data_IF_587545492641
#
_entry.id   IF_587545492641
#
_cell.length_a   1.000
_cell.length_b   1.000
_cell.length_c   1.000
_cell.angle_alpha   90.00
_cell.angle_beta   90.00
_cell.angle_gamma   90.00
#
_symmetry.space_group_name_H-M   'P 1'
#
loop_
_entity.id
_entity.type
_entity.pdbx_description
1 polymer ?
#
# COMPACT_ATOMS: atom_id res chain seq x y z
N UNK A 1 -30.49 -3.79 -3.05
CA UNK A 1 -30.58 -2.73 -3.70
C UNK A 1 -29.03 -3.15 -4.43
N UNK A 2 -28.86 -4.00 -5.53
CA UNK A 2 -27.40 -4.54 -6.16
C UNK A 2 -27.60 -3.41 -7.45
N UNK A 3 -26.36 -2.69 -6.99
CA UNK A 3 -26.31 -1.55 -8.26
C UNK A 3 -25.58 -1.89 -9.36
N UNK A 4 -24.96 -3.27 -9.50
CA UNK A 4 -24.35 -3.97 -10.80
C UNK A 4 -24.94 -5.05 -11.15
N UNK A 5 -25.23 -5.31 -12.24
CA UNK A 5 -25.77 -6.98 -12.48
C UNK A 5 -24.52 -7.88 -12.69
N UNK A 6 -23.57 -7.54 -12.64
CA UNK A 6 -21.88 -8.01 -13.28
C UNK A 6 -21.05 -8.33 -12.16
N UNK A 7 -21.27 -9.64 -11.38
CA UNK A 7 -19.97 -9.73 -10.23
C UNK A 7 -18.73 -9.68 -10.21
N UNK A 8 -17.60 -8.57 -9.57
CA UNK A 8 -16.53 -8.67 -9.78
C UNK A 8 -15.79 -9.84 -9.11
N UNK A 9 -16.41 -10.98 -8.37
CA UNK A 9 -15.76 -11.93 -7.83
C UNK A 9 -16.28 -13.52 -8.07
N UNK A 10 -15.65 -14.40 -9.00
CA UNK A 10 -16.41 -15.40 -9.11
C UNK A 10 -16.15 -16.48 -7.22
N UNK A 11 -17.54 -17.13 -8.16
CA UNK A 11 -17.90 -18.04 -6.85
C UNK A 11 -16.33 -19.35 -6.31
N UNK A 12 -15.46 -19.49 -7.33
CA UNK A 12 -14.21 -19.97 -6.70
C UNK A 12 -12.93 -18.93 -6.33
N UNK A 13 -12.85 -17.62 -6.34
CA UNK A 13 -12.37 -16.42 -5.49
C UNK A 13 -13.09 -16.17 -4.42
N UNK A 14 -14.40 -16.31 -4.15
CA UNK A 14 -14.85 -16.22 -2.81
C UNK A 14 -14.81 -17.55 -2.34
N UNK A 15 -14.89 -18.49 -2.35
CA UNK A 15 -14.22 -19.96 -1.72
C UNK A 15 -12.97 -19.94 -1.37
N UNK A 16 -12.13 -19.68 -2.26
CA UNK A 16 -10.62 -19.52 -1.68
C UNK A 16 -10.30 -17.94 -0.95
N UNK A 17 -11.20 -16.59 -1.04
CA UNK A 17 -10.99 -16.02 0.04
C UNK A 17 -11.17 -16.31 1.74
N UNK A 18 -12.26 -17.36 1.78
CA UNK A 18 -13.22 -17.54 3.03
C UNK A 18 -11.93 -18.77 3.36
N UNK A 19 -11.17 -19.59 2.96
CA UNK A 19 -10.22 -19.98 3.33
C UNK A 19 -8.88 -19.40 3.96
N UNK A 20 -9.00 -17.90 3.22
CA UNK A 20 -7.93 -17.44 3.56
C UNK A 20 -7.46 -16.66 4.68
N UNK A 21 -6.14 -16.98 5.67
CA UNK A 21 -5.78 -17.39 6.71
C UNK A 21 -4.74 -15.48 6.85
N UNK A 22 -4.88 -14.70 7.68
CA UNK A 22 -4.10 -13.27 8.02
C UNK A 22 -2.92 -14.32 8.41
N UNK A 23 -1.64 -13.67 7.31
CA UNK A 23 -0.56 -14.12 8.08
C UNK A 23 0.55 -13.50 7.91
N UNK A 24 1.07 -12.20 8.99
CA UNK A 24 1.79 -11.69 9.18
C UNK A 24 3.40 -12.05 9.93
N UNK A 25 4.29 -11.20 9.38
CA UNK A 25 5.61 -10.84 10.25
C UNK A 25 5.80 -9.60 10.91
N UNK A 26 5.83 -9.01 11.65
CA UNK A 26 6.42 -7.87 11.73
C UNK A 26 7.93 -8.16 12.71
N UNK A 27 8.45 -7.00 12.11
CA UNK A 27 9.73 -6.87 13.39
C UNK A 27 10.16 -5.06 13.46
N UNK A 28 9.07 -4.59 13.43
CA UNK A 28 9.35 -2.94 13.34
C UNK A 28 9.77 -2.48 14.59
N UNK A 29 10.16 -1.24 14.59
CA UNK A 29 11.18 -1.02 16.19
C UNK A 29 9.84 -0.54 17.06
N UNK A 30 9.08 0.46 16.10
CA UNK A 30 8.21 1.26 16.86
C UNK A 30 7.07 0.48 17.48
N UNK A 31 6.60 -0.46 16.60
CA UNK A 31 5.22 -1.47 17.10
C UNK A 31 5.41 -1.68 18.89
N UNK A 32 6.59 -2.08 18.60
CA UNK A 32 6.94 -2.74 20.47
C UNK A 32 6.69 -1.57 21.70
N UNK A 33 7.20 -0.24 21.30
CA UNK A 33 7.08 0.81 22.29
C UNK A 33 5.66 1.69 21.98
N UNK A 34 5.04 1.83 20.98
CA UNK A 34 3.21 1.96 20.66
C UNK A 34 2.51 0.82 21.42
N UNK A 35 2.60 -0.24 21.71
CA UNK A 35 1.72 -0.94 21.99
C UNK A 35 0.76 -1.31 23.06
N UNK A 36 1.73 -0.11 24.51
CA UNK A 36 0.51 0.10 25.19
C UNK A 36 -0.02 1.25 25.03
N UNK A 37 -0.02 2.24 24.38
CA UNK A 37 -0.71 3.21 23.66
C UNK A 37 -2.06 2.43 22.70
N UNK A 38 -1.64 1.44 21.98
CA UNK A 38 -2.62 0.88 21.27
C UNK A 38 -3.69 -0.28 22.04
N UNK A 39 -2.90 -0.57 22.72
CA UNK A 39 -3.51 -1.48 23.94
C UNK A 39 -4.90 -0.54 25.13
N UNK A 40 -4.40 0.61 24.97
CA UNK A 40 -4.62 1.41 26.14
C UNK A 40 -6.08 1.88 25.12
N UNK A 41 -5.56 2.50 24.01
CA UNK A 41 -6.91 3.05 22.90
C UNK A 41 -8.09 2.07 22.37
N UNK A 42 -7.33 1.17 22.15
CA UNK A 42 -8.29 0.23 21.48
C UNK A 42 -9.57 -0.32 23.09
N UNK A 43 -8.59 -0.40 24.49
CA UNK A 43 -9.52 -0.81 25.49
C UNK A 43 -10.74 0.20 25.75
N UNK A 44 -10.01 1.64 25.49
CA UNK A 44 -11.61 2.79 25.22
C UNK A 44 -12.32 2.72 24.00
N UNK A 45 -11.99 2.00 22.80
CA UNK A 45 -12.67 1.67 21.97
C UNK A 45 -14.26 0.96 22.16
N UNK A 46 -15.61 2.01 21.65
CA UNK A 46 -17.12 0.91 22.33
C UNK A 46 -16.66 -0.24 21.56
N UNK A 47 -17.50 -1.49 22.10
CA UNK A 47 -17.50 -2.78 22.09
C UNK A 47 -18.25 -2.98 20.16
N UNK A 48 -19.53 -1.49 20.36
CA UNK A 48 -20.40 -1.66 19.18
C UNK A 48 -19.51 -1.40 17.88
N UNK A 49 -18.39 -0.64 17.77
CA UNK A 49 -17.91 -0.40 17.10
C UNK A 49 -17.10 -1.09 16.03
N UNK A 50 -17.63 -1.23 14.85
CA UNK A 50 -17.21 -2.23 13.79
C UNK A 50 -15.70 -2.12 13.30
N UNK A 51 -14.42 -2.46 12.96
CA UNK A 51 -13.05 -2.53 12.69
C UNK A 51 -13.40 -1.81 11.51
N UNK A 52 -13.85 -2.03 10.93
CA UNK A 52 -13.66 -1.43 9.34
C UNK A 52 -14.41 0.05 9.29
N UNK A 53 -15.08 0.21 10.41
CA UNK A 53 -15.38 1.98 10.54
C UNK A 53 -14.21 2.73 11.48
N UNK A 54 -13.76 1.97 11.70
CA UNK A 54 -12.30 2.60 13.14
C UNK A 54 -11.41 3.03 11.42
N UNK A 55 -11.15 1.77 10.31
CA UNK A 55 -10.37 1.77 9.27
C UNK A 55 -10.70 3.42 8.09
N UNK A 56 -12.06 2.76 8.01
CA UNK A 56 -12.17 4.16 7.19
C UNK A 56 -12.75 5.72 7.82
N UNK A 57 -12.60 5.90 8.88
CA UNK A 57 -12.71 7.12 9.80
C UNK A 57 -11.51 7.71 9.75
N UNK A 58 -10.14 6.67 10.31
CA UNK A 58 -8.95 6.95 10.12
C UNK A 58 -8.54 7.51 8.58
N UNK A 59 -8.76 6.85 7.78
CA UNK A 59 -9.02 7.22 6.15
C UNK A 59 -9.14 8.67 6.19
N UNK A 60 -10.10 9.23 6.34
CA UNK A 60 -11.58 10.07 5.97
C UNK A 60 -10.26 11.59 6.99
N UNK A 61 -9.69 10.84 7.96
CA UNK A 61 -9.33 12.43 9.10
C UNK A 61 -7.62 12.20 8.33
N UNK A 62 -7.00 11.41 7.16
CA UNK A 62 -5.66 11.76 6.88
C UNK A 62 -6.06 12.17 5.29
N UNK A 63 -6.82 12.14 5.17
CA UNK A 63 -7.03 12.65 3.08
C UNK A 63 -7.70 14.01 3.59
N UNK A 64 -8.81 14.22 4.68
CA UNK A 64 -9.37 15.74 5.12
C UNK A 64 -8.07 16.89 5.78
N UNK A 65 -7.21 16.14 6.22
CA UNK A 65 -6.02 16.79 6.86
C UNK A 65 -5.15 17.27 5.55
N UNK A 66 -5.27 16.35 4.86
CA UNK A 66 -3.80 16.97 3.55
C UNK A 66 -4.56 17.22 2.54
N UNK A 67 -5.93 17.61 2.25
CA UNK A 67 -6.54 18.34 1.49
C UNK A 67 -6.26 19.70 1.97
N UNK A 68 -6.52 19.88 3.09
CA UNK A 68 -6.26 21.25 3.86
C UNK A 68 -4.84 21.96 3.61
N UNK A 69 -3.82 21.05 3.40
CA UNK A 69 -2.61 21.64 2.75
C UNK A 69 -2.22 21.82 1.24
N UNK A 70 -3.08 20.73 0.42
CA UNK A 70 -3.06 21.01 -0.88
C UNK A 70 -4.23 21.91 -1.50
N UNK A 71 -5.44 22.53 -0.09
CA UNK A 71 -5.83 23.85 -0.41
C UNK A 71 -4.82 25.05 -0.65
N UNK A 72 -4.08 25.17 0.14
CA UNK A 72 -2.77 26.19 0.41
C UNK A 72 -1.89 25.96 -0.37
N UNK A 73 -1.29 24.92 -0.65
CA UNK A 73 -0.30 24.80 -1.41
C UNK A 73 -0.01 23.10 -2.36
N UNK A 74 -1.32 23.93 -3.66
CA UNK A 74 -1.83 22.79 -4.07
C UNK A 74 -0.14 22.89 -5.73
N UNK A 75 0.69 23.05 -5.76
CA UNK A 75 1.94 23.11 -6.53
C UNK A 75 3.16 22.82 -5.14
N UNK A 76 2.81 22.21 -4.41
CA UNK A 76 4.08 22.37 -3.07
C UNK A 76 4.92 23.11 -2.57
N UNK A 77 4.86 24.60 -3.51
CA UNK A 77 5.71 25.38 -3.50
C UNK A 77 5.34 26.80 -2.58
N UNK A 78 3.93 26.75 -1.98
CA UNK A 78 3.54 28.12 -1.10
C UNK A 78 3.63 27.40 0.13
N UNK A 79 3.40 28.46 1.44
CA UNK A 79 4.25 28.19 2.75
C UNK A 79 2.09 28.14 3.16
N UNK A 80 1.37 26.83 3.41
CA UNK A 80 0.80 26.58 4.36
C UNK A 80 0.93 27.37 5.98
N UNK A 81 -0.34 27.81 6.40
CA UNK A 81 -0.37 28.32 7.82
C UNK A 81 0.22 26.89 8.19
N UNK A 82 0.82 27.42 9.38
CA UNK A 82 1.98 26.82 10.50
C UNK A 82 0.35 25.75 11.14
N UNK A 83 -0.73 26.38 12.01
CA UNK A 83 -1.69 25.42 12.01
C UNK A 83 -2.07 24.30 11.18
N UNK A 84 -1.53 24.35 9.79
CA UNK A 84 -2.18 23.36 9.31
C UNK A 84 -1.13 22.31 8.77
N UNK A 85 -0.29 22.31 9.07
CA UNK A 85 1.17 21.17 9.32
C UNK A 85 0.92 20.90 10.65
N UNK A 86 0.16 21.19 11.81
CA UNK A 86 0.01 20.68 12.88
C UNK A 86 -0.93 19.96 12.60
N UNK A 87 -1.85 20.28 12.19
CA UNK A 87 -3.27 19.63 12.01
C UNK A 87 -3.35 18.46 11.10
N UNK A 88 -1.87 18.60 10.19
CA UNK A 88 -1.76 17.41 9.12
C UNK A 88 -1.07 16.31 10.34
N UNK A 89 0.10 16.77 10.80
CA UNK A 89 0.54 15.74 11.73
C UNK A 89 -0.39 15.46 12.74
N UNK A 90 -1.18 16.08 13.33
CA UNK A 90 -2.82 15.63 13.89
C UNK A 90 -3.07 14.04 13.24
N UNK A 91 -3.10 14.69 12.15
CA UNK A 91 -4.23 13.84 11.39
C UNK A 91 -3.78 12.34 10.91
N UNK A 92 -2.29 12.33 10.43
CA UNK A 92 -1.62 11.44 10.11
C UNK A 92 -1.32 10.50 11.84
N UNK A 93 -1.08 10.91 12.92
CA UNK A 93 -1.46 10.30 14.26
C UNK A 93 -2.34 9.14 14.39
N UNK A 94 -3.47 9.96 14.07
CA UNK A 94 -4.97 9.55 14.35
C UNK A 94 -5.62 8.88 13.42
N UNK A 95 -4.82 8.26 12.27
CA UNK A 95 -4.76 7.81 10.98
C UNK A 95 -3.61 6.74 11.63
N UNK A 96 -2.92 6.37 11.57
CA UNK A 96 -1.95 5.58 12.41
C UNK A 96 -2.40 5.06 13.74
N UNK A 97 -2.79 5.57 14.46
CA UNK A 97 -3.34 4.96 15.81
C UNK A 97 -4.78 4.34 15.57
N UNK A 98 -5.93 4.52 14.18
CA UNK A 98 -6.95 4.15 13.95
C UNK A 98 -7.20 2.72 13.50
N UNK A 99 -5.48 2.63 12.48
CA UNK A 99 -5.22 1.75 11.49
C UNK A 99 -4.28 0.78 12.51
N UNK A 100 -3.84 0.89 13.38
CA UNK A 100 -3.25 -0.15 14.00
C UNK A 100 -4.39 -1.03 15.24
N UNK A 101 -5.51 -0.41 15.79
CA UNK A 101 -6.51 -0.91 16.49
C UNK A 101 -7.84 -1.79 15.86
N UNK A 102 -7.96 -1.23 14.43
CA UNK A 102 -8.70 -1.92 14.02
C UNK A 102 -8.54 -3.67 13.59
N UNK A 103 -7.58 -4.24 13.86
CA UNK A 103 -7.63 -5.52 14.01
C UNK A 103 -7.64 -6.00 15.04
N UNK A 104 -6.85 -5.16 16.02
CA UNK A 104 -6.99 -5.51 17.72
C UNK A 104 -8.62 -4.98 18.32
N UNK A 105 -9.18 -4.55 17.71
CA UNK A 105 -10.87 -4.52 18.04
C UNK A 105 -11.49 -5.60 17.04
N UNK A 106 -11.01 -6.18 16.05
CA UNK A 106 -11.30 -7.50 15.19
C UNK A 106 -11.26 -8.12 16.18
N UNK A 107 -10.47 -8.50 16.64
CA UNK A 107 -9.97 -9.55 17.38
C UNK A 107 -10.77 -9.60 19.25
N UNK A 108 -10.61 -8.17 19.59
CA UNK A 108 -11.65 -8.31 21.05
C UNK A 108 -13.05 -8.39 21.11
N UNK A 109 -13.57 -8.10 19.42
CA UNK A 109 -15.22 -8.47 19.50
C UNK A 109 -15.30 -9.56 18.67
N UNK A 110 -14.60 -10.10 18.51
CA UNK A 110 -14.30 -11.77 17.72
C UNK A 110 -15.12 -11.48 16.35
N UNK A 111 -14.56 -10.45 15.51
CA UNK A 111 -15.24 -10.12 14.03
C UNK A 111 -14.28 -10.30 13.34
N UNK A 112 -12.90 -11.09 13.19
CA UNK A 112 -12.15 -11.04 12.69
C UNK A 112 -12.49 -11.47 11.06
N UNK A 113 -12.18 -11.06 9.93
CA UNK A 113 -12.76 -11.97 8.71
C UNK A 113 -11.59 -11.36 7.58
N UNK A 114 -11.50 -11.96 5.84
CA UNK A 114 -10.47 -11.86 5.28
C UNK A 114 -11.16 -10.12 4.51
N UNK A 115 -12.12 -10.00 4.82
CA UNK A 115 -12.82 -8.62 4.45
C UNK A 115 -12.15 -7.29 5.56
N UNK A 116 -12.25 -7.26 6.81
CA UNK A 116 -11.56 -6.39 7.44
C UNK A 116 -9.82 -6.01 6.85
N UNK A 117 -9.07 -7.70 6.68
CA UNK A 117 -7.88 -7.53 5.78
C UNK A 117 -7.84 -6.66 4.76
N UNK A 118 -8.86 -6.97 4.01
CA UNK A 118 -9.05 -6.43 2.34
C UNK A 118 -8.92 -4.77 2.58
N UNK A 119 -10.22 -4.84 3.19
CA UNK A 119 -10.54 -3.34 3.34
C UNK A 119 -9.47 -2.21 4.08
N UNK A 120 -8.89 -2.98 5.15
CA UNK A 120 -7.45 -2.38 6.32
C UNK A 120 -6.38 -1.57 4.83
N UNK A 121 -5.75 -2.75 3.93
CA UNK A 121 -4.86 -2.73 2.83
C UNK A 121 -5.40 -1.82 1.76
N UNK A 122 -6.76 -1.97 1.56
CA UNK A 122 -7.53 -1.08 0.89
C UNK A 122 -7.64 0.46 0.83
N UNK A 123 -7.82 0.68 2.30
CA UNK A 123 -7.70 2.18 3.02
C UNK A 123 -6.15 2.65 2.54
N UNK A 124 -5.35 1.50 3.38
CA UNK A 124 -3.82 2.30 3.28
C UNK A 124 -3.12 2.66 1.90
N UNK A 125 -3.50 1.78 0.82
CA UNK A 125 -3.43 2.04 -0.42
C UNK A 125 -3.52 3.60 -1.06
N UNK A 126 -4.72 3.86 -0.95
CA UNK A 126 -5.19 5.79 -0.43
C UNK A 126 -4.55 6.18 0.38
N UNK A 127 -4.47 5.89 1.86
CA UNK A 127 -4.01 6.57 2.35
C UNK A 127 -2.26 7.03 1.98
N UNK A 128 -1.66 5.97 1.28
CA UNK A 128 -0.45 6.26 0.96
C UNK A 128 -0.20 7.65 0.15
N UNK A 129 -1.03 7.92 -0.76
CA UNK A 129 -1.31 8.63 -1.58
C UNK A 129 -0.75 10.26 -1.05
N UNK A 130 -1.77 10.21 -0.34
CA UNK A 130 -2.36 11.06 0.75
C UNK A 130 -0.91 12.13 1.57
N UNK A 131 -0.66 10.81 2.29
CA UNK A 131 0.77 11.02 3.22
C UNK A 131 2.20 11.49 2.04
N UNK A 132 1.89 10.75 1.20
CA UNK A 132 3.58 11.28 0.09
C UNK A 132 3.26 13.03 0.35
N UNK A 133 2.24 13.08 -0.67
CA UNK A 133 1.54 14.13 -0.61
C UNK A 133 1.87 14.96 -0.02
N UNK A 134 1.31 14.97 1.40
CA UNK A 134 1.16 15.89 2.62
C UNK A 134 2.61 16.12 2.87
N UNK A 135 3.62 14.91 2.92
CA UNK A 135 5.05 15.47 3.35
C UNK A 135 6.00 15.75 2.44
N UNK A 136 5.51 16.00 0.97
CA UNK A 136 6.44 16.62 -0.37
C UNK A 136 5.90 18.40 -0.06
N UNK A 137 4.30 19.13 0.45
CA UNK A 137 4.05 19.95 0.81
C UNK A 137 5.02 20.75 1.61
N UNK A 138 5.08 19.55 3.05
CA UNK A 138 5.84 19.95 4.30
C UNK A 138 7.08 20.68 3.83
N UNK A 139 7.74 19.92 2.93
CA UNK A 139 9.28 20.07 2.83
C UNK A 139 9.09 21.06 1.62
N UNK A 140 8.32 21.88 1.10
CA UNK A 140 7.84 22.80 -0.26
C UNK A 140 8.98 22.09 -1.48
N UNK A 141 8.51 20.65 -1.39
CA UNK A 141 9.22 19.52 -2.52
C UNK A 141 8.90 19.92 -3.98
N UNK A 142 7.74 20.99 -4.32
CA UNK A 142 7.31 21.52 -5.39
C UNK A 142 8.21 22.39 -6.41
N UNK A 143 9.39 22.92 -5.37
CA UNK A 143 10.00 23.42 -6.10
C UNK A 143 11.11 22.61 -6.43
N UNK A 144 10.99 21.54 -6.34
CA UNK A 144 11.54 20.30 -7.45
C UNK A 144 10.89 19.13 -8.06
N UNK A 145 9.90 19.87 -9.05
CA UNK A 145 9.07 18.74 -9.51
C UNK A 145 9.57 17.43 -9.94
N UNK A 146 10.75 17.34 -10.60
CA UNK A 146 10.98 15.82 -10.78
C UNK A 146 11.38 14.84 -9.56
N UNK A 147 11.50 15.65 -8.62
CA UNK A 147 11.83 15.22 -6.86
C UNK A 147 10.72 14.44 -6.03
N UNK A 148 9.57 16.20 -6.37
CA UNK A 148 8.55 15.43 -6.05
C UNK A 148 7.52 14.58 -6.66
N UNK A 149 7.74 14.08 -8.30
CA UNK A 149 7.28 12.83 -8.85
C UNK A 149 7.92 11.39 -8.01
N UNK A 150 9.01 11.72 -8.33
CA UNK A 150 10.07 10.52 -8.00
C UNK A 150 9.62 10.17 -6.03
N UNK A 151 9.58 11.10 -5.56
CA UNK A 151 9.09 10.98 -3.98
C UNK A 151 7.98 10.14 -3.60
N UNK A 152 6.80 10.43 -4.54
CA UNK A 152 5.72 10.20 -4.41
C UNK A 152 4.88 8.81 -5.13
N UNK A 153 5.70 8.49 -6.18
CA UNK A 153 5.75 7.07 -6.73
C UNK A 153 6.67 6.79 -6.19
N UNK A 154 7.74 7.01 -5.76
CA UNK A 154 8.44 5.79 -4.79
C UNK A 154 7.75 5.15 -3.62
N UNK A 155 6.88 6.24 -2.95
CA UNK A 155 6.03 5.84 -2.06
C UNK A 155 5.27 4.43 -1.97
N UNK A 156 4.27 5.20 -3.17
CA UNK A 156 3.17 4.46 -3.46
C UNK A 156 3.82 2.39 -4.21
N UNK A 157 5.14 3.01 -4.57
CA UNK A 157 5.83 1.50 -5.22
C UNK A 157 5.76 0.58 -4.30
N UNK A 158 6.66 1.55 -3.18
CA UNK A 158 7.03 0.57 -1.87
C UNK A 158 5.87 -0.10 -1.32
N UNK A 159 4.82 0.49 -1.22
CA UNK A 159 3.44 -0.28 -0.97
C UNK A 159 3.08 -1.29 -1.71
N UNK A 160 3.49 -0.68 -2.55
CA UNK A 160 2.95 -2.22 -3.81
C UNK A 160 3.72 -3.15 -3.59
N UNK A 161 4.74 -3.17 -3.60
CA UNK A 161 6.11 -3.83 -3.55
C UNK A 161 6.03 -4.71 -2.48
N UNK A 162 5.67 -4.64 -1.19
CA UNK A 162 5.25 -5.15 0.13
C UNK A 162 3.92 -6.32 0.09
N UNK A 163 2.69 -5.31 -0.92
CA UNK A 163 1.46 -6.60 -1.09
C UNK A 163 2.15 -7.14 -2.46
N UNK A 164 3.04 -7.12 -3.07
CA UNK A 164 3.63 -8.11 -4.07
C UNK A 164 4.18 -9.20 -3.28
N UNK A 165 5.33 -8.98 -2.43
CA UNK A 165 6.17 -9.96 -1.90
C UNK A 165 4.89 -10.79 -0.97
N UNK A 166 3.92 -10.32 -0.83
CA UNK A 166 2.62 -10.63 0.15
C UNK A 166 2.01 -11.78 -0.84
N UNK A 167 1.68 -11.30 -1.85
CA UNK A 167 1.28 -12.11 -3.25
C UNK A 167 2.24 -13.17 -3.58
N UNK A 168 3.11 -13.44 -3.52
CA UNK A 168 4.51 -14.23 -3.77
C UNK A 168 4.81 -14.90 -2.65
N UNK A 169 4.58 -14.67 -1.56
CA UNK A 169 5.01 -15.45 -0.47
C UNK A 169 3.94 -16.35 0.50
N UNK A 170 2.63 -15.93 0.58
CA UNK A 170 1.62 -16.08 1.18
C UNK A 170 1.55 -15.35 2.40
N UNK A 171 2.56 -14.38 2.94
CA UNK A 171 2.69 -13.40 4.17
C UNK A 171 3.56 -12.26 4.04
N UNK A 172 2.48 -11.40 4.40
CA UNK A 172 3.37 -9.94 4.59
C UNK A 172 4.15 -9.89 5.62
N UNK A 173 5.29 -9.30 5.27
CA UNK A 173 6.60 -9.32 6.26
C UNK A 173 6.72 -8.09 6.44
N UNK A 174 7.28 -7.54 7.17
CA UNK A 174 6.74 -6.05 7.89
C UNK A 174 8.39 -6.14 8.22
N UNK A 175 9.51 -5.32 8.08
CA UNK A 175 11.01 -5.04 8.39
C UNK A 175 10.88 -4.27 9.31
N UNK A 176 12.21 -3.85 10.27
CA UNK A 176 12.33 -3.04 11.34
C UNK A 176 12.23 -1.73 10.99
N UNK A 177 12.03 -1.16 9.92
CA UNK A 177 11.87 0.04 9.34
C UNK A 177 10.94 -0.34 8.09
N UNK A 178 9.65 -0.14 8.58
CA UNK A 178 8.78 -0.34 7.71
C UNK A 178 7.20 1.29 7.57
N UNK A 179 6.25 0.76 7.64
CA UNK A 179 4.94 1.65 7.44
C UNK A 179 5.14 2.48 8.61
N UNK A 180 4.77 1.96 9.79
CA UNK A 180 4.69 2.69 11.72
C UNK A 180 6.25 3.79 11.25
N UNK A 181 7.37 3.33 11.49
CA UNK A 181 8.82 4.37 11.25
C UNK A 181 8.35 4.89 10.32
N UNK A 182 7.58 4.78 8.86
CA UNK A 182 7.43 5.88 7.82
C UNK A 182 6.54 6.98 8.47
N UNK A 183 6.01 6.77 8.72
CA UNK A 183 4.38 7.17 9.13
C UNK A 183 5.08 8.21 10.75
N UNK A 184 5.32 8.14 11.31
CA UNK A 184 6.13 9.18 12.57
C UNK A 184 7.24 9.81 12.32
N UNK A 185 8.17 9.17 11.54
CA UNK A 185 8.52 10.10 10.61
C UNK A 185 7.79 11.14 9.70
N UNK A 186 6.77 11.09 9.24
CA UNK A 186 6.31 12.09 8.80
C UNK A 186 5.38 12.91 9.39
N UNK A 187 5.36 12.69 10.80
CA UNK A 187 4.74 13.41 11.67
C UNK A 187 5.33 14.30 11.96
N UNK A 188 7.04 13.95 12.51
CA UNK A 188 7.99 14.69 12.94
C UNK A 188 8.18 15.61 11.59
N UNK A 189 7.81 15.47 10.14
CA UNK A 189 8.12 16.04 8.94
C UNK A 189 7.28 17.16 8.83
N UNK A 190 6.03 17.01 9.58
CA UNK A 190 4.88 18.00 10.08
C UNK A 190 4.83 19.02 11.07
N UNK A 191 5.71 18.40 12.23
CA UNK A 191 5.76 19.07 13.21
C UNK A 191 6.67 20.47 13.05
N UNK A 192 7.71 19.76 12.60
CA UNK A 192 8.98 20.59 12.59
C UNK A 192 8.31 21.84 11.58
N UNK A 193 7.84 21.33 10.35
CA UNK A 193 7.36 22.57 9.48
C UNK A 193 6.26 23.49 10.26
N UNK A 194 5.80 22.89 11.29
CA UNK A 194 4.45 23.36 11.85
C UNK A 194 5.46 24.61 13.02
N UNK A 195 6.40 24.37 13.45
CA UNK A 195 7.10 24.69 14.35
C UNK A 195 8.18 26.09 13.61
N UNK A 196 9.25 25.43 13.05
CA UNK A 196 10.36 26.31 12.37
C UNK A 196 9.60 26.80 10.81
N UNK A 197 8.24 26.50 10.77
CA UNK A 197 8.02 26.90 8.92
C UNK A 197 8.81 26.10 8.03
N UNK A 198 8.03 25.64 6.67
CA UNK A 198 8.51 24.38 5.68
C UNK A 198 9.97 25.28 5.11
N UNK A 199 10.45 26.53 5.50
CA UNK A 199 11.52 27.09 4.94
C UNK A 199 12.92 26.53 5.86
N UNK A 200 12.80 25.85 6.81
CA UNK A 200 13.38 25.47 7.68
C UNK A 200 14.00 24.07 7.13
N UNK A 201 13.63 23.76 6.18
CA UNK A 201 14.21 22.58 4.93
C UNK A 201 14.82 22.63 3.91
N UNK A 202 14.74 24.23 3.53
CA UNK A 202 15.94 24.82 2.23
C UNK A 202 17.30 24.90 2.91
N UNK A 203 17.68 24.86 4.61
CA UNK A 203 18.44 24.77 5.25
C UNK A 203 19.41 23.97 4.55
N UNK A 204 20.87 24.19 4.41
CA UNK A 204 22.05 23.80 3.68
C UNK A 204 22.59 22.84 5.15
N UNK A 205 22.41 21.71 5.06
CA UNK A 205 23.60 20.49 5.35
C UNK A 205 24.52 20.10 4.29
N UNK A 206 26.07 20.82 4.76
CA UNK A 206 26.79 20.58 3.87
C UNK A 206 26.27 21.15 2.59
N UNK A 207 26.68 20.36 1.13
CA UNK A 207 26.44 21.02 0.17
C UNK A 207 24.42 20.51 -0.70
N UNK A 208 24.30 19.84 0.20
CA UNK A 208 22.55 19.11 0.03
C UNK A 208 21.66 20.08 1.04
N UNK A 209 20.01 20.69 0.86
CA UNK A 209 19.35 21.06 1.34
C UNK A 209 18.87 19.45 2.25
N UNK A 210 18.03 20.07 3.32
CA UNK A 210 17.82 18.96 4.31
C UNK A 210 16.28 18.26 3.87
N UNK A 211 15.79 19.46 2.61
CA UNK A 211 14.21 18.83 2.10
C UNK A 211 14.89 17.28 1.10
N UNK A 212 16.33 17.43 0.80
CA UNK A 212 16.37 16.15 0.00
C UNK A 212 16.87 14.72 1.07
N UNK A 213 16.12 14.95 2.22
CA UNK A 213 16.35 13.28 3.04
C UNK A 213 15.40 12.72 2.96
N UNK A 214 13.86 13.34 3.04
CA UNK A 214 12.37 12.70 2.63
C UNK A 214 12.84 12.31 1.24
N UNK A 215 13.84 12.51 -0.28
CA UNK A 215 14.20 11.42 -1.18
C UNK A 215 15.02 10.75 -0.87
N UNK A 216 16.05 10.56 0.03
CA UNK A 216 17.28 10.00 0.16
C UNK A 216 16.37 8.91 1.06
N UNK A 217 15.96 8.89 2.26
CA UNK A 217 14.58 8.42 2.99
C UNK A 217 14.12 7.00 1.70
N UNK A 218 13.27 7.74 0.96
CA UNK A 218 12.76 7.20 -0.05
C UNK A 218 13.35 6.27 -0.51
N UNK A 219 14.95 6.67 -1.37
CA UNK A 219 15.91 5.94 -2.32
C UNK A 219 16.12 5.11 -1.72
N UNK A 220 16.54 4.46 0.05
CA UNK A 220 17.14 3.96 0.85
C UNK A 220 15.59 2.72 1.14
N UNK A 221 14.70 3.42 1.20
CA UNK A 221 13.26 2.15 1.66
C UNK A 221 13.36 1.45 0.39
N UNK A 222 12.76 2.31 -1.06
CA UNK A 222 13.02 1.24 -2.38
C UNK A 222 13.55 0.49 -2.28
N UNK A 223 15.27 0.59 -2.21
CA UNK A 223 16.78 -0.34 -2.00
C UNK A 223 16.21 -1.57 -1.00
N UNK A 224 15.89 -1.19 -0.04
CA UNK A 224 15.84 -2.25 1.20
C UNK A 224 14.37 -3.69 0.32
N UNK A 225 13.36 -2.49 -0.09
CA UNK A 225 12.39 -3.36 -0.19
C UNK A 225 12.32 -4.05 -1.34
N UNK A 226 12.40 -3.70 -2.37
CA UNK A 226 12.92 -4.26 -3.86
C UNK A 226 13.95 -5.52 -3.60
N UNK A 227 15.31 -5.23 -2.89
CA UNK A 227 15.99 -5.97 -2.55
C UNK A 227 15.29 -7.37 -1.91
N UNK A 228 14.20 -7.47 -0.91
CA UNK A 228 13.83 -8.07 0.01
C UNK A 228 12.71 -9.05 -0.98
N UNK A 229 11.65 -8.11 -1.93
CA UNK A 229 11.25 -8.98 -3.12
C UNK A 229 12.13 -10.01 -3.98
N UNK A 230 12.94 -9.24 -4.86
CA UNK A 230 13.86 -10.13 -5.39
C UNK A 230 14.51 -11.43 -4.36
N UNK A 231 14.90 -11.18 -3.31
CA UNK A 231 14.64 -12.27 -2.64
C UNK A 231 13.84 -13.39 -2.01
N UNK A 232 12.89 -12.87 -1.79
CA UNK A 232 11.24 -13.53 -1.74
C UNK A 232 11.04 -14.51 -2.91
N UNK A 233 11.47 -13.40 -4.69
CA UNK A 233 10.96 -14.40 -5.56
C UNK A 233 12.16 -15.25 -5.69
N UNK A 234 13.64 -14.94 -5.58
CA UNK A 234 14.77 -16.33 -5.74
C UNK A 234 14.45 -17.13 -4.94
N UNK A 235 14.00 -17.08 -3.44
CA UNK A 235 14.33 -18.34 -2.88
C UNK A 235 13.01 -19.10 -2.85
N UNK A 236 11.98 -18.96 -3.76
CA UNK A 236 10.91 -19.77 -3.95
C UNK A 236 9.42 -19.17 -3.63
N UNK A 237 9.23 -18.19 -3.98
CA UNK A 237 8.28 -17.81 -4.45
C UNK A 237 7.00 -18.91 -5.09
N UNK A 238 5.72 -18.56 -4.63
CA UNK A 238 5.15 -19.91 -5.58
C UNK A 238 3.88 -18.84 -5.99
N UNK A 239 3.88 -19.15 -7.34
CA UNK A 239 2.62 -18.64 -7.91
C UNK A 239 1.15 -19.70 -8.21
N UNK A 240 0.02 -18.88 -8.61
CA UNK A 240 -0.70 -20.10 -8.61
C UNK A 240 -1.01 -21.63 -8.99
N UNK A 241 -0.11 -21.80 -10.12
CA UNK A 241 0.29 -23.37 -10.44
C UNK A 241 1.15 -23.70 -9.39
N UNK A 242 1.64 -23.50 -8.68
CA UNK A 242 3.12 -23.99 -7.63
C UNK A 242 4.52 -23.79 -8.76
N UNK A 243 3.59 -22.48 -9.42
CA UNK A 243 5.41 -22.10 -10.57
C UNK A 243 6.10 -21.40 -9.85
N UNK A 244 7.29 -22.02 -9.92
CA UNK A 244 8.49 -20.85 -9.32
C UNK A 244 9.45 -20.69 -10.17
N UNK A 245 10.17 -19.67 -10.13
CA UNK A 245 11.35 -18.95 -10.88
C UNK A 245 12.68 -18.79 -10.00
N UNK A 246 12.58 -19.78 -8.68
CA UNK A 246 13.78 -19.83 -8.04
C UNK A 246 15.06 -20.55 -8.40
N UNK A 247 16.01 -19.68 -8.14
CA UNK A 247 17.74 -20.00 -8.44
C UNK A 247 17.76 -20.96 -7.11
N UNK A 248 17.86 -22.33 -7.71
CA UNK A 248 18.54 -23.39 -6.77
C UNK A 248 19.86 -23.26 -6.09
N UNK A 249 20.16 -23.41 -5.07
CA UNK A 249 21.84 -23.20 -4.33
C UNK A 249 22.09 -22.12 -3.98
N UNK A 250 21.30 -20.60 -4.12
CA UNK A 250 21.34 -19.60 -3.91
C UNK A 250 21.41 -19.08 -2.33
N UNK A 251 22.36 -19.42 -1.61
CA UNK A 251 22.49 -19.77 -0.21
C UNK A 251 22.36 -18.18 0.56
N UNK A 252 21.94 -16.93 0.53
CA UNK A 252 22.85 -15.45 0.89
C UNK A 252 22.12 -15.22 2.12
N UNK A 253 23.06 -14.45 3.37
CA UNK A 253 22.40 -13.74 4.28
C UNK A 253 22.13 -12.65 3.97
N UNK A 254 20.60 -12.38 4.23
CA UNK A 254 20.20 -11.26 4.07
C UNK A 254 20.82 -9.63 4.54
N UNK A 255 22.34 -9.60 4.98
CA UNK A 255 22.24 -8.34 5.74
C UNK A 255 23.63 -8.04 4.70
N UNK A 256 24.20 -9.07 3.94
CA UNK A 256 25.36 -8.07 3.55
C UNK A 256 24.96 -7.62 1.78
N UNK A 257 24.14 -7.82 1.12
CA UNK A 257 23.51 -7.38 0.21
C UNK A 257 22.86 -6.32 0.16
N UNK A 258 22.43 -5.91 1.21
CA UNK A 258 21.34 -4.61 1.21
C UNK A 258 22.01 -3.39 0.97
N UNK A 259 23.37 -3.18 1.25
CA UNK A 259 23.97 -1.64 1.39
C UNK A 259 24.87 -1.42 -0.29
N UNK A 260 25.76 -2.66 -0.59
CA UNK A 260 26.24 -2.29 -1.66
C UNK A 260 25.86 -3.17 -3.25
N UNK A 261 24.50 -4.20 -2.97
CA UNK A 261 24.46 -4.73 -4.31
C UNK A 261 23.22 -4.24 -4.73
N UNK A 262 22.69 -3.19 -4.35
CA UNK A 262 20.97 -2.76 -4.90
C UNK A 262 21.32 -1.93 -6.65
N UNK A 263 22.27 -1.10 -6.63
CA UNK A 263 22.58 -0.86 -7.77
C UNK A 263 23.35 -1.79 -8.74
N UNK A 264 24.29 -2.79 -8.48
CA UNK A 264 24.63 -4.04 -8.93
C UNK A 264 24.40 -5.02 -9.28
N UNK A 265 22.80 -5.01 -8.29
CA UNK A 265 21.76 -6.49 -8.40
C UNK A 265 20.59 -5.55 -8.98
N UNK A 266 20.42 -4.34 -8.95
CA UNK A 266 19.22 -3.77 -10.23
C UNK A 266 20.01 -3.94 -11.63
N UNK A 267 21.10 -3.51 -11.53
CA UNK A 267 21.82 -3.80 -12.90
C UNK A 267 21.98 -5.51 -13.27
N UNK A 268 22.10 -5.73 -12.36
CA UNK A 268 22.52 -7.62 -12.06
C UNK A 268 21.34 -8.49 -12.58
N UNK A 269 20.09 -7.68 -11.91
CA UNK A 269 18.46 -8.26 -12.12
C UNK A 269 18.40 -7.90 -13.58
N UNK A 270 18.85 -6.29 -14.21
CA UNK A 270 18.25 -6.03 -15.19
C UNK A 270 19.26 -6.66 -16.46
N UNK A 271 20.44 -6.94 -16.45
CA UNK A 271 21.07 -7.92 -17.13
C UNK A 271 20.76 -9.31 -17.46
N UNK A 272 20.81 -9.88 -16.19
CA UNK A 272 20.27 -11.45 -16.11
C UNK A 272 18.26 -11.42 -16.67
N UNK A 273 17.78 -10.50 -16.28
CA UNK A 273 16.46 -10.22 -16.93
C UNK A 273 16.34 -10.25 -18.26
N UNK A 274 17.44 -9.42 -19.36
CA UNK A 274 17.69 -10.05 -20.37
C UNK A 274 18.15 -10.77 -20.70
N UNK A 275 19.22 -11.28 -20.20
CA UNK A 275 19.68 -12.49 -20.12
C UNK A 275 18.93 -13.68 -20.08
N UNK A 276 17.87 -13.69 -19.24
CA UNK A 276 16.80 -14.99 -19.61
C UNK A 276 15.73 -14.56 -20.29
N UNK A 277 15.53 -13.28 -20.92
CA UNK A 277 14.83 -13.18 -22.38
C UNK A 277 15.37 -14.15 -23.55
N UNK A 278 17.08 -14.13 -23.70
CA UNK A 278 17.96 -14.72 -24.25
C UNK A 278 17.98 -16.32 -24.21
N UNK A 279 18.19 -16.39 -22.95
CA UNK A 279 17.80 -18.19 -22.63
C UNK A 279 16.49 -18.38 -21.81
N UNK A 280 15.72 -19.03 -22.76
CA UNK A 280 14.59 -20.17 -22.16
C UNK A 280 14.68 -20.40 -20.83
N UNK A 281 14.70 -19.51 -20.25
CA UNK A 281 14.15 -20.23 -18.82
C UNK A 281 13.09 -20.57 -18.36
N UNK A 282 12.66 -21.97 -18.00
CA UNK A 282 11.55 -22.63 -17.47
C UNK A 282 11.79 -23.02 -16.45
N UNK A 283 10.77 -22.53 -15.84
CA UNK A 283 10.62 -22.69 -14.24
C UNK A 283 10.28 -24.29 -13.86
N UNK A 284 10.39 -24.49 -12.86
CA UNK A 284 10.06 -26.22 -12.19
C UNK A 284 9.43 -27.05 -12.63
N UNK A 285 8.17 -26.10 -13.18
CA UNK A 285 7.13 -27.13 -13.76
C UNK A 285 6.93 -26.64 -15.41
N UNK A 286 8.32 -26.44 -16.14
CA UNK A 286 8.31 -25.97 -17.89
C UNK A 286 7.41 -24.83 -18.13
N UNK A 287 6.96 -23.86 -16.95
CA UNK A 287 6.34 -22.69 -17.65
C UNK A 287 7.94 -21.87 -17.53
N UNK A 288 7.41 -20.97 -18.78
CA UNK A 288 8.59 -19.87 -19.00
C UNK A 288 7.87 -18.53 -18.22
N UNK A 289 9.46 -17.84 -17.97
CA UNK A 289 9.23 -16.71 -17.02
C UNK A 289 7.97 -15.80 -17.49
N UNK A 290 7.42 -15.67 -19.08
CA UNK A 290 6.34 -15.02 -19.40
C UNK A 290 4.46 -16.40 -19.14
N UNK A 291 5.08 -17.17 -18.65
CA UNK A 291 4.13 -17.72 -17.95
C UNK A 291 3.72 -18.13 -16.85
N UNK A 292 4.90 -17.38 -15.83
CA UNK A 292 4.42 -17.42 -14.44
C UNK A 292 3.56 -15.66 -13.57
N UNK A 293 2.71 -16.57 -13.18
CA UNK A 293 2.16 -15.30 -12.10
C UNK A 293 2.87 -14.90 -10.95
N UNK A 294 3.63 -14.82 -10.82
CA UNK A 294 4.48 -13.90 -9.87
C UNK A 294 5.21 -12.53 -10.21
N UNK A 295 5.20 -13.00 -11.83
CA UNK A 295 6.14 -11.76 -12.17
C UNK A 295 4.71 -10.66 -12.58
N UNK A 296 3.89 -11.30 -12.92
CA UNK A 296 2.32 -10.78 -13.67
C UNK A 296 2.06 -9.69 -13.38
N UNK A 297 2.27 -9.21 -11.64
CA UNK A 297 1.62 -7.67 -11.18
C UNK A 297 3.02 -6.71 -11.69
N UNK A 298 3.75 -6.96 -12.30
CA UNK A 298 4.80 -5.59 -13.16
C UNK A 298 3.87 -4.86 -14.17
N UNK A 299 2.88 -5.65 -14.56
CA UNK A 299 2.50 -5.55 -16.20
C UNK A 299 1.60 -4.23 -15.50
N UNK A 300 0.65 -4.28 -14.64
CA UNK A 300 -0.29 -3.55 -14.40
C UNK A 300 0.19 -2.02 -13.78
N UNK A 301 0.94 -2.43 -12.90
CA UNK A 301 1.71 -1.30 -12.30
C UNK A 301 2.35 -0.37 -12.87
N UNK A 302 3.43 -1.11 -13.95
CA UNK A 302 4.16 -0.36 -15.17
C UNK A 302 2.90 0.15 -15.89
N UNK A 303 1.98 -0.20 -16.43
CA UNK A 303 0.87 0.40 -17.10
C UNK A 303 0.55 1.83 -16.50
N UNK A 304 0.63 1.98 -15.19
CA UNK A 304 0.36 3.31 -14.55
C UNK A 304 1.58 4.28 -14.58
N UNK A 305 2.87 4.08 -13.78
CA UNK A 305 3.75 4.26 -13.60
C UNK A 305 4.58 4.95 -15.31
N UNK A 306 4.51 4.48 -15.73
CA UNK A 306 5.44 4.60 -17.25
C UNK A 306 4.84 5.48 -17.84
N UNK A 307 3.07 5.40 -18.28
CA UNK A 307 2.50 6.32 -18.78
C UNK A 307 2.41 7.97 -17.88
N UNK A 308 2.06 8.24 -16.43
CA UNK A 308 2.78 8.69 -15.58
C UNK A 308 3.97 9.61 -15.87
N UNK A 309 5.20 8.92 -16.23
CA UNK A 309 6.19 10.00 -16.09
C UNK A 309 6.16 9.93 -17.70
N UNK A 310 5.84 9.57 -19.03
CA UNK A 310 5.79 10.06 -20.11
C UNK A 310 5.21 11.29 -20.38
N UNK A 311 3.54 10.93 -19.99
CA UNK A 311 2.77 12.87 -19.82
C UNK A 311 3.68 14.00 -19.18
N UNK A 312 3.96 13.47 -17.86
CA UNK A 312 5.10 14.63 -17.23
C UNK A 312 6.16 14.92 -18.44
N UNK A 313 6.98 14.19 -18.23
CA UNK A 313 8.41 14.47 -19.39
C UNK A 313 7.52 15.40 -20.71
N UNK A 314 6.82 14.61 -21.48
CA UNK A 314 6.29 15.27 -22.80
C UNK A 314 4.95 16.24 -22.88
N UNK A 315 4.50 16.67 -21.67
CA UNK A 315 3.42 17.61 -21.35
C UNK A 315 3.89 19.06 -22.15
N UNK A 316 3.23 19.32 -23.18
CA UNK A 316 3.56 21.09 -23.65
C UNK A 316 3.02 21.78 -22.83
N UNK A 317 2.06 21.56 -22.00
CA UNK A 317 1.41 22.47 -21.29
C UNK A 317 2.04 22.69 -19.16
N UNK A 318 3.23 21.85 -19.56
CA UNK A 318 3.26 21.54 -17.69
C UNK A 318 2.53 21.19 -17.20
N UNK A 319 1.51 20.39 -16.94
CA UNK A 319 0.33 20.03 -16.36
C UNK A 319 0.96 19.70 -14.88
N UNK A 320 1.79 18.77 -15.36
CA UNK A 320 2.23 17.73 -13.67
C UNK A 320 3.30 19.74 -13.30
N UNK A 321 3.85 20.68 -13.50
CA UNK A 321 4.81 21.45 -13.31
C UNK A 321 3.55 22.61 -12.68
N UNK A 322 2.40 23.13 -13.34
CA UNK A 322 1.23 23.79 -13.09
C UNK A 322 0.01 23.32 -12.10
N UNK A 323 0.06 21.52 -11.53
CA UNK A 323 -0.90 21.32 -10.98
C UNK A 323 -0.26 19.36 -10.51
N UNK A 324 0.29 19.88 -9.58
CA UNK A 324 1.31 18.88 -9.06
C UNK A 324 0.50 18.02 -8.21
N UNK A 325 -0.26 18.21 -7.57
CA UNK A 325 -1.05 17.76 -6.31
C UNK A 325 -2.39 17.37 -6.77
N UNK A 326 -2.95 17.75 -8.06
CA UNK A 326 -3.90 17.52 -8.84
C UNK A 326 -3.71 15.96 -9.74
N UNK A 327 -1.84 16.39 -10.05
CA UNK A 327 -2.04 15.00 -10.61
C UNK A 327 -1.47 14.18 -10.06
N UNK A 328 -0.65 14.12 -8.91
CA UNK A 328 -0.34 13.19 -7.91
C UNK A 328 -1.32 12.21 -7.29
N UNK A 329 -2.90 13.12 -6.88
CA UNK A 329 -3.75 12.54 -6.43
C UNK A 329 -4.64 11.20 -7.60
N UNK A 330 -4.72 11.94 -9.08
CA UNK A 330 -5.05 11.19 -9.82
C UNK A 330 -4.19 9.88 -10.58
N UNK A 331 -3.20 9.91 -10.77
CA UNK A 331 -2.64 8.70 -11.16
C UNK A 331 -2.24 8.20 -9.43
N UNK A 332 -2.22 8.39 -8.32
CA UNK A 332 -1.79 8.04 -7.33
C UNK A 332 -3.31 6.96 -6.75
N UNK A 333 -4.61 7.75 -7.34
CA UNK A 333 -5.35 7.11 -7.05
C UNK A 333 -5.72 5.53 -7.82
N UNK A 334 -5.24 5.54 -9.51
CA UNK A 334 -5.15 4.55 -10.23
C UNK A 334 -4.13 3.54 -9.54
N UNK A 335 -3.04 3.97 -8.41
CA UNK A 335 -2.31 3.07 -8.25
C UNK A 335 -2.54 2.73 -7.00
N UNK A 336 -3.50 2.92 -6.50
CA UNK A 336 -4.54 2.54 -5.06
C UNK A 336 -5.10 1.80 -5.98
N UNK A 337 -5.64 1.84 -6.69
CA UNK A 337 -6.69 0.66 -7.27
C UNK A 337 -6.04 -0.59 -7.64
N UNK A 338 -5.18 -0.47 -8.50
CA UNK A 338 -4.30 -1.23 -8.96
C UNK A 338 -3.26 -2.44 -7.62
N UNK A 339 -3.26 -1.55 -6.61
CA UNK A 339 -2.46 -2.34 -5.12
C UNK A 339 -3.70 -3.25 -5.13
N UNK A 340 -5.58 -2.66 -4.34
CA UNK A 340 -6.19 -3.22 -4.07
C UNK A 340 -7.02 -4.52 -4.93
N UNK A 341 -6.64 -4.56 -6.41
CA UNK A 341 -6.49 -5.70 -7.16
C UNK A 341 -5.49 -6.49 -6.68
N UNK A 342 -4.04 -6.14 -6.49
CA UNK A 342 -3.30 -7.10 -5.76
C UNK A 342 -3.10 -7.80 -4.44
N UNK A 343 -3.70 -7.33 -3.74
CA UNK A 343 -4.31 -7.66 -2.04
C UNK A 343 -5.34 -8.73 -2.76
N UNK A 344 -6.23 -8.27 -3.54
CA UNK A 344 -7.48 -9.00 -3.72
C UNK A 344 -7.23 -10.66 -4.34
N UNK A 345 -6.18 -10.14 -5.30
CA UNK A 345 -5.69 -11.23 -6.22
C UNK A 345 -4.58 -12.69 -5.25
N UNK A 346 -4.00 -11.75 -4.16
CA UNK A 346 -3.31 -12.72 -2.78
C UNK A 346 -4.31 -12.97 -2.36
N UNK A 347 -4.93 -12.61 -1.76
CA UNK A 347 -6.28 -13.28 -0.57
C UNK A 347 -7.56 -14.49 -1.38
N UNK A 348 -7.40 -14.05 -2.66
CA UNK A 348 -8.37 -15.22 -3.06
C UNK A 348 -7.50 -16.45 -4.20
N UNK A 349 -5.78 -16.02 -4.05
CA UNK A 349 -4.97 -16.73 -4.50
C UNK A 349 -5.42 -17.06 -6.28
N UNK A 350 -5.70 -16.18 -7.29
CA UNK A 350 -6.10 -15.63 -8.28
C UNK A 350 -5.02 -14.79 -8.91
N UNK A 351 -4.59 -14.81 -9.95
CA UNK A 351 -4.00 -13.80 -11.02
C UNK A 351 -4.81 -12.64 -10.97
N UNK A 352 -4.20 -11.86 -11.28
CA UNK A 352 -4.58 -10.36 -11.49
C UNK A 352 -4.40 -10.04 -12.91
N UNK A 353 -5.40 -9.62 -13.34
CA UNK A 353 -5.93 -9.07 -14.43
C UNK A 353 -5.31 -7.59 -14.77
N UNK A 354 -4.64 -7.67 -16.23
CA UNK A 354 -3.97 -6.78 -16.57
C UNK A 354 -4.57 -5.34 -16.78
N UNK A 355 -5.80 -5.57 -17.53
CA UNK A 355 -6.24 -4.14 -17.80
C UNK A 355 -7.44 -3.61 -16.60
N UNK A 356 -7.98 -2.81 -16.31
CA UNK A 356 -8.70 -1.43 -15.72
C UNK A 356 -9.47 -0.60 -16.16
N UNK A 357 -10.44 -0.31 -15.85
CA UNK A 357 -10.83 0.81 -16.61
C UNK A 357 -10.65 2.51 -15.74
N UNK A 358 -10.14 2.28 -14.82
CA UNK A 358 -9.13 3.13 -13.78
C UNK A 358 -7.84 3.92 -14.76
N UNK A 359 -7.40 2.97 -15.82
CA UNK A 359 -6.40 3.23 -17.13
C UNK A 359 -6.90 4.31 -17.91
N UNK A 360 -8.34 4.19 -18.27
CA UNK A 360 -9.17 4.98 -19.25
C UNK A 360 -8.61 6.15 -18.79
N UNK A 361 -8.66 6.83 -17.65
CA UNK A 361 -7.80 8.88 -17.44
C UNK A 361 -6.95 8.63 -17.97
N UNK A 362 -5.29 7.77 -17.39
CA UNK A 362 -4.38 8.25 -18.07
C UNK A 362 -4.48 8.26 -19.67
N UNK A 363 -5.02 6.79 -20.30
CA UNK A 363 -4.91 6.94 -21.52
C UNK A 363 -5.24 7.90 -22.60
N UNK A 364 -6.71 8.47 -21.80
CA UNK A 364 -7.14 10.21 -22.32
C UNK A 364 -6.14 10.80 -22.39
N UNK A 365 -5.19 10.95 -21.37
CA UNK A 365 -4.27 11.96 -20.94
C UNK A 365 -2.88 11.58 -22.23
N UNK A 366 -2.50 10.57 -22.10
CA UNK A 366 -1.68 10.30 -22.99
C UNK A 366 -1.94 10.61 -24.60
N UNK A 367 -3.27 9.84 -25.01
CA UNK A 367 -4.04 10.58 -26.40
C UNK A 367 -3.95 11.55 -26.91
N UNK A 368 -4.64 12.65 -26.13
CA UNK A 368 -4.64 14.05 -25.91
C UNK A 368 -3.27 14.91 -26.08
N UNK A 369 -2.35 14.03 -25.38
CA UNK A 369 -0.57 14.34 -25.81
C UNK A 369 -0.49 13.85 -27.74
N UNK A 370 -1.05 12.84 -28.21
CA UNK A 370 -0.34 12.17 -29.45
C UNK A 370 -1.06 13.05 -30.41
N UNK A 371 -2.26 13.51 -29.84
CA UNK A 371 -2.73 14.46 -30.67
C UNK A 371 -2.77 16.29 -30.18
N UNK A 372 -1.54 16.47 -30.29
CA UNK A 372 -0.62 17.89 -29.68
C UNK A 372 -1.73 18.85 -28.80
N UNK A 373 -2.27 17.89 -27.43
CA UNK A 373 -3.08 19.10 -27.09
C UNK A 373 -4.49 19.65 -26.97
N UNK A 374 -5.53 18.50 -28.14
CA UNK A 374 -6.12 19.01 -28.14
C UNK A 374 -7.63 19.22 -27.79
N UNK A 375 -7.48 18.87 -26.48
CA UNK A 375 -8.39 19.27 -25.42
C UNK A 375 -7.39 20.31 -24.06
N UNK A 376 -7.29 20.90 -23.37
CA UNK A 376 -7.21 21.79 -22.63
C UNK A 376 -6.66 20.32 -21.17
N UNK A 377 -5.37 20.23 -20.88
CA UNK A 377 -4.78 19.37 -20.36
C UNK A 377 -5.19 19.26 -19.07
N UNK A 378 -5.75 20.35 -18.28
CA UNK A 378 -6.52 20.57 -16.81
C UNK A 378 -7.57 19.97 -17.06
N UNK A 379 -8.30 20.18 -17.65
CA UNK A 379 -9.91 19.37 -18.03
C UNK A 379 -9.57 18.20 -17.79
N UNK A 380 -9.19 17.65 -18.99
CA UNK A 380 -9.12 16.12 -18.75
C UNK A 380 -8.25 15.39 -17.44
N UNK A 381 -7.24 16.31 -16.88
CA UNK A 381 -6.86 15.73 -15.58
C UNK A 381 -7.75 15.89 -14.57
N UNK A 382 -8.94 17.02 -14.81
CA UNK A 382 -9.87 16.85 -13.35
C UNK A 382 -10.34 15.22 -14.38
N UNK A 383 -11.30 15.57 -14.97
CA UNK A 383 -12.12 14.25 -15.71
C UNK A 383 -11.50 12.71 -15.44
N UNK A 384 -9.71 12.94 -15.56
CA UNK A 384 -9.61 11.50 -14.81
C UNK A 384 -8.98 11.36 -13.36
N UNK A 385 -9.27 12.25 -12.75
CA UNK A 385 -9.50 12.40 -11.40
C UNK A 385 -10.72 12.01 -10.83
N UNK A 386 -12.04 12.63 -11.50
CA UNK A 386 -13.62 12.41 -11.04
C UNK A 386 -13.45 10.71 -11.17
N UNK A 387 -12.94 10.19 -12.73
CA UNK A 387 -13.06 9.07 -13.84
C UNK A 387 -12.55 8.01 -12.29
N UNK A 388 -11.25 8.13 -12.37
CA UNK A 388 -10.54 7.14 -11.21
C UNK A 388 -11.42 7.23 -9.75
N UNK A 389 -11.59 7.92 -9.37
CA UNK A 389 -12.64 8.10 -7.81
C UNK A 389 -13.59 7.51 -7.97
N UNK A 390 -14.29 7.52 -8.86
CA UNK A 390 -15.89 7.30 -9.03
C UNK A 390 -15.79 5.39 -8.80
N UNK A 391 -14.55 5.20 -9.94
CA UNK A 391 -14.31 3.85 -10.60
C UNK A 391 -13.31 2.99 -8.84
N UNK A 392 -12.72 3.56 -8.00
CA UNK A 392 -12.14 2.96 -7.36
C UNK A 392 -13.34 2.79 -6.14
N UNK A 393 -13.92 4.30 -5.85
CA UNK A 393 -15.35 3.55 -4.90
C UNK A 393 -16.50 2.79 -5.01
N UNK A 394 -16.32 2.81 -6.63
CA UNK A 394 -17.57 2.09 -7.21
C UNK A 394 -16.73 0.21 -7.18
N UNK A 395 -15.11 0.24 -7.63
CA UNK A 395 -15.03 -1.14 -7.29
C UNK A 395 -14.74 -1.97 -5.85
N UNK A 396 -14.12 -0.91 -4.86
CA UNK A 396 -13.99 -1.43 -3.27
C UNK A 396 -15.33 -1.56 -2.60
N UNK A 397 -16.57 -0.97 -3.16
CA UNK A 397 -17.99 -0.81 -2.64
C UNK A 397 -18.46 -2.27 -2.98
N UNK A 398 -18.50 -2.45 -4.03
CA UNK A 398 -18.80 -3.80 -4.60
C UNK A 398 -18.35 -4.93 -4.28
N UNK A 399 -16.83 -5.33 -4.23
CA UNK A 399 -16.30 -6.27 -3.63
C UNK A 399 -16.48 -6.32 -2.56
N UNK A 400 -16.49 -5.24 -1.66
CA UNK A 400 -17.06 -5.31 0.08
C UNK A 400 -18.37 -6.09 0.15
N UNK A 401 -19.61 -5.64 -0.78
CA UNK A 401 -20.82 -6.05 -0.25
C UNK A 401 -20.81 -7.83 -1.17
N UNK A 402 -20.21 -8.17 -2.20
CA UNK A 402 -20.12 -8.95 -2.65
C UNK A 402 -19.43 -10.31 -1.83
N UNK A 403 -18.31 -9.87 -1.16
CA UNK A 403 -18.13 -10.62 0.33
C UNK A 403 -19.08 -10.76 1.40
N UNK A 404 -19.39 -9.52 1.91
CA UNK A 404 -20.53 -9.47 2.52
C UNK A 404 -21.30 -9.97 2.81
N UNK A 405 -21.95 -10.50 1.84
CA UNK A 405 -23.04 -11.52 1.08
C UNK A 405 -22.38 -13.01 0.93
N UNK A 406 -21.28 -13.25 0.66
CA UNK A 406 -20.93 -14.87 0.95
C UNK A 406 -20.79 -15.25 2.12
N UNK A 407 -19.82 -14.52 3.09
CA UNK A 407 -19.75 -14.79 4.36
C UNK A 407 -20.49 -14.05 5.33
N UNK A 408 -22.01 -13.79 4.98
CA UNK A 408 -22.87 -13.39 5.70
C UNK A 408 -22.74 -12.46 6.95
N UNK A 409 -21.75 -11.37 6.72
CA UNK A 409 -21.17 -10.68 7.45
C UNK A 409 -21.75 -8.99 7.33
N UNK A 410 -21.76 -7.68 7.96
CA UNK A 410 -22.31 -6.51 7.71
C UNK A 410 -20.71 -5.68 7.49
N UNK A 411 -20.49 -5.09 6.42
CA UNK A 411 -19.29 -4.31 6.56
C UNK A 411 -18.90 -3.14 7.72
N UNK A 412 -20.11 -2.38 8.61
CA UNK A 412 -19.89 -1.63 8.96
C UNK A 412 -20.75 -1.87 10.61
N UNK A 413 -21.16 -2.74 10.71
CA UNK A 413 -21.36 -3.67 12.16
C UNK A 413 -21.18 -4.45 12.46
N UNK A 414 -20.82 -5.04 13.53
CA UNK A 414 -20.86 -6.19 13.85
C UNK A 414 -21.66 -7.05 14.32
N UNK A 415 -21.49 -8.17 13.40
CA UNK A 415 -22.61 -9.38 12.99
C UNK A 415 -22.16 -10.51 14.35
N UNK A 416 -23.36 -10.54 15.43
CA UNK A 416 -23.16 -11.63 16.16
C UNK A 416 -23.03 -12.66 16.06
N UNK A 417 -22.13 -13.38 16.00
CA UNK A 417 -22.40 -15.22 15.73
C UNK A 417 -23.48 -15.64 16.64
N UNK A 418 -24.47 -16.27 16.10
CA UNK A 418 -25.02 -17.46 16.99
C UNK A 418 -24.10 -18.58 17.34
N UNK A 419 -23.87 -19.14 18.36
CA UNK A 419 -23.36 -20.24 18.53
C UNK A 419 -24.13 -21.43 17.95
N UNK A 420 -24.57 -21.48 17.02
CA UNK A 420 -25.00 -22.74 16.07
C UNK A 420 -24.45 -23.05 14.49
N UNK A 421 -22.85 -23.12 14.49
CA UNK A 421 -22.63 -24.38 13.65
C UNK A 421 -20.77 -24.39 14.11
N UNK A 422 -20.84 -24.65 15.30
CA UNK A 422 -19.54 -25.02 15.68
C UNK A 422 -19.78 -26.84 15.22
N UNK A 423 -18.79 -26.88 14.16
CA UNK A 423 -18.86 -28.41 13.39
C UNK A 423 -18.06 -29.47 14.89
N UNK A 424 -17.87 -29.79 15.18
CA UNK A 424 -17.85 -31.16 16.10
C UNK A 424 -16.48 -31.06 16.59
N UNK A 425 -15.21 -30.92 15.79
CA UNK A 425 -14.01 -31.29 15.52
C UNK A 425 -12.99 -30.28 16.69
N UNK A 426 -13.09 -29.31 17.45
CA UNK A 426 -12.05 -28.78 17.89
C UNK A 426 -12.37 -28.79 20.00
N UNK A 427 -12.82 -29.69 19.88
CA UNK A 427 -13.17 -29.91 21.62
C UNK A 427 -12.86 -31.53 21.78
N UNK A 428 -11.25 -30.84 21.91
CA UNK A 428 -9.98 -31.65 23.34
C UNK A 428 -9.09 -31.05 22.98
N UNK A 429 -8.99 -30.44 24.13
CA UNK A 429 -7.79 -29.72 24.82
C UNK A 429 -7.97 -29.28 26.04
N UNK A 430 -8.48 -29.66 27.03
CA UNK A 430 -8.91 -29.05 28.60
C UNK A 430 -9.08 -30.70 29.40
N UNK A 431 -8.84 -31.45 30.01
CA UNK A 431 -8.79 -31.14 31.46
C UNK A 431 -7.72 -32.77 32.10
N UNK A 432 -7.53 -32.33 33.56
CA UNK A 432 -6.84 -33.23 34.51
C UNK A 432 -5.39 -33.63 34.44
N UNK A 433 -4.64 -32.99 35.00
CA UNK A 433 -4.56 -32.87 36.53
C UNK A 433 -3.93 -33.76 37.89
N UNK A 434 -2.65 -33.71 37.73
CA UNK A 434 -1.99 -33.98 39.49
C UNK A 434 -1.14 -33.12 40.12
N UNK A 435 -1.05 -33.20 41.03
CA UNK A 435 -0.50 -32.51 42.30
C UNK A 435 0.04 -33.88 42.88
N UNK A 436 1.36 -33.30 43.08
CA UNK A 436 2.31 -33.95 44.02
C UNK A 436 3.47 -33.44 44.67
N UNK A 437 3.23 -32.60 45.57
CA UNK A 437 3.95 -32.65 46.82
C UNK A 437 5.61 -32.72 47.13
N UNK A 438 6.33 -31.58 47.75
CA UNK A 438 7.74 -32.00 48.01
C UNK A 438 7.49 -32.23 49.03
N UNK A 439 8.70 -33.30 49.63
CA UNK A 439 10.15 -32.76 49.61
C UNK A 439 11.15 -34.23 49.78
N UNK A 440 12.25 -33.77 50.21
CA UNK A 440 13.74 -33.57 50.22
C UNK A 440 14.64 -34.91 49.61
N UNK A 441 15.86 -34.78 48.77
CA UNK A 441 17.13 -34.95 49.54
C UNK A 441 18.26 -33.94 48.88
#
# INVERSE_FOLDING_TARGET
MQFYKERILNAAQLKRLSEHKYSCTSASILDAWLQPWWCWLVSKTPLWLAPNLITILGLIVNIVTTLILVWYSPDARQEPPQWAFALCALGVFVYQSLDAIDGKQARRTGSQSPLGELFDHGCDSISTVFIALGACIAVKLGEYPTWMFFQCFCAMTLFYCAHWQAYVTGTLKMGRIDVTEAQYTIIGIHLISATLGPDAWATKIGSLEARYSLGGAAVLGATLTLGALGAAIARGGVGKNGSTVAIQGLDIPLRLIACTLTFSTALYFVVNFAASFRHRGCGKNGSTVAGTSILSPVIPFSLVVVPAFIIFQKSESQVYENHPALYIIAFGMVTAKVTNRLVVAHMTKSEMEYYDWSLLGPAMLFLNQYFNHALPEYYVLWLCTIWVVVELIRYCGQICLEICDHLHISLFRITRQTPATASPHDKNGTNRGRRAKRVPA
#
